data_IF_853417048228
#
_entry.id   IF_853417048228
#
_cell.length_a   1.000
_cell.length_b   1.000
_cell.length_c   1.000
_cell.angle_alpha   90.00
_cell.angle_beta   90.00
_cell.angle_gamma   90.00
#
_symmetry.space_group_name_H-M   'P 1'
#
loop_
_entity.id
_entity.type
_entity.pdbx_description
1 polymer ?
#
# COMPACT_ATOMS: atom_id res chain seq x y z
N UNK A 1 -30.16 12.24 -30.75
CA UNK A 1 -29.62 12.36 -28.97
C UNK A 1 -28.83 10.87 -28.94
N UNK A 2 -27.99 10.67 -29.71
CA UNK A 2 -26.93 9.63 -29.65
C UNK A 2 -25.45 9.81 -29.65
N UNK A 3 -25.12 11.32 -29.67
CA UNK A 3 -23.71 11.35 -30.17
C UNK A 3 -23.12 11.74 -28.42
N UNK A 4 -24.41 12.43 -27.46
CA UNK A 4 -23.81 12.71 -26.67
C UNK A 4 -23.41 11.65 -24.98
N UNK A 5 -23.87 10.85 -25.50
CA UNK A 5 -23.41 9.80 -24.63
C UNK A 5 -22.31 8.93 -24.54
N UNK A 6 -21.33 9.21 -26.61
CA UNK A 6 -20.11 8.76 -26.29
C UNK A 6 -19.37 9.56 -25.75
N UNK A 7 -19.46 10.94 -25.87
CA UNK A 7 -18.53 11.78 -25.73
C UNK A 7 -17.89 11.81 -24.15
N UNK A 8 -18.90 11.51 -23.75
CA UNK A 8 -18.67 11.31 -21.96
C UNK A 8 -18.17 10.31 -21.64
N UNK A 9 -18.38 9.09 -22.22
CA UNK A 9 -18.11 8.18 -21.81
C UNK A 9 -16.41 8.34 -22.74
N UNK A 10 -16.07 8.65 -23.70
CA UNK A 10 -14.74 8.99 -23.55
C UNK A 10 -13.82 9.84 -22.24
N UNK A 11 -14.51 10.86 -22.03
CA UNK A 11 -14.30 11.64 -21.00
C UNK A 11 -14.06 10.85 -19.41
N UNK A 12 -14.93 9.77 -19.50
CA UNK A 12 -14.72 8.74 -18.23
C UNK A 12 -13.65 7.66 -18.54
N UNK A 13 -13.91 7.53 -19.82
CA UNK A 13 -12.77 6.25 -20.35
C UNK A 13 -11.21 7.18 -19.62
N UNK A 14 -10.53 8.38 -19.58
CA UNK A 14 -9.41 8.74 -19.35
C UNK A 14 -8.97 9.81 -18.29
N UNK A 15 -9.69 9.07 -17.14
CA UNK A 15 -9.93 9.60 -15.74
C UNK A 15 -10.08 11.02 -15.60
N UNK A 16 -10.82 11.88 -16.19
CA UNK A 16 -11.12 13.26 -16.06
C UNK A 16 -11.86 13.57 -14.97
N UNK A 17 -12.71 12.65 -14.48
CA UNK A 17 -13.77 12.87 -13.54
C UNK A 17 -12.99 12.99 -12.26
N UNK A 18 -11.75 12.66 -11.90
CA UNK A 18 -11.31 12.82 -10.53
C UNK A 18 -10.76 14.43 -10.01
N UNK A 19 -10.66 15.32 -11.11
CA UNK A 19 -10.76 16.67 -10.61
C UNK A 19 -11.28 17.96 -11.18
N UNK A 20 -12.42 17.26 -11.69
CA UNK A 20 -13.51 18.09 -12.05
C UNK A 20 -15.38 18.09 -11.48
N UNK A 21 -15.35 19.40 -11.22
CA UNK A 21 -16.77 19.67 -10.68
C UNK A 21 -17.59 19.72 -11.89
N UNK A 22 -18.14 18.61 -12.20
CA UNK A 22 -18.87 18.51 -14.03
C UNK A 22 -20.35 18.69 -13.44
N UNK A 23 -20.72 20.59 -13.77
CA UNK A 23 -22.05 21.12 -13.85
C UNK A 23 -22.15 20.70 -14.92
N UNK A 24 -23.16 20.08 -15.32
CA UNK A 24 -23.76 19.78 -16.64
C UNK A 24 -24.49 21.13 -16.17
N UNK A 25 -24.26 22.30 -17.43
CA UNK A 25 -25.60 23.43 -17.06
C UNK A 25 -24.95 24.12 -18.91
N UNK A 26 -26.01 23.71 -19.66
CA UNK A 26 -25.81 23.92 -21.22
C UNK A 26 -24.49 23.25 -21.66
N UNK A 27 -24.20 21.98 -22.09
CA UNK A 27 -23.46 21.07 -22.24
C UNK A 27 -22.11 21.90 -22.83
N UNK A 28 -21.67 22.04 -21.43
CA UNK A 28 -20.09 22.71 -21.45
C UNK A 28 -19.55 22.42 -20.05
N UNK A 29 -18.11 21.67 -20.17
CA UNK A 29 -17.67 20.78 -18.94
C UNK A 29 -16.49 22.74 -18.32
N UNK A 30 -15.93 22.52 -17.06
CA UNK A 30 -15.70 23.41 -16.43
C UNK A 30 -14.67 22.78 -15.98
N UNK A 31 -13.01 22.47 -15.96
CA UNK A 31 -12.38 22.22 -15.64
C UNK A 31 -11.36 23.13 -14.77
N UNK A 32 -11.34 22.98 -13.44
CA UNK A 32 -10.83 24.02 -12.20
C UNK A 32 -9.21 23.59 -12.10
N UNK A 33 -7.98 24.09 -12.02
CA UNK A 33 -7.14 24.19 -11.30
C UNK A 33 -7.42 25.65 -10.20
N UNK A 34 -5.92 25.37 -9.05
CA UNK A 34 -6.18 26.57 -8.13
C UNK A 34 -5.73 27.98 -9.09
N UNK A 35 -4.85 27.95 -9.98
CA UNK A 35 -4.65 29.14 -10.66
C UNK A 35 -5.04 29.46 -12.07
N UNK A 36 -6.12 28.50 -12.75
CA UNK A 36 -6.56 28.42 -14.18
C UNK A 36 -8.29 27.72 -13.95
N UNK A 37 -8.72 28.03 -14.66
CA UNK A 37 -10.10 27.40 -15.19
C UNK A 37 -10.25 27.22 -16.65
N UNK A 38 -10.94 26.42 -17.39
CA UNK A 38 -11.03 26.14 -18.55
C UNK A 38 -12.64 25.30 -19.13
N UNK A 39 -13.05 26.30 -19.74
CA UNK A 39 -14.46 25.75 -19.92
C UNK A 39 -14.45 25.24 -21.47
N UNK A 40 -14.94 24.04 -21.37
CA UNK A 40 -15.23 23.33 -23.18
C UNK A 40 -16.35 22.69 -23.32
N UNK A 41 -16.82 23.51 -24.42
CA UNK A 41 -18.30 22.79 -24.81
C UNK A 41 -18.08 21.92 -26.08
N UNK A 42 -19.12 20.78 -25.52
CA UNK A 42 -19.09 19.39 -25.50
C UNK A 42 -19.27 19.20 -27.53
N UNK A 43 -19.65 20.09 -27.81
CA UNK A 43 -19.99 20.14 -29.37
C UNK A 43 -18.92 20.31 -29.72
N UNK A 44 -17.72 20.94 -29.76
CA UNK A 44 -16.47 21.29 -30.06
C UNK A 44 -15.47 20.11 -30.16
N UNK A 45 -15.55 19.32 -31.42
CA UNK A 45 -14.57 18.43 -31.49
C UNK A 45 -12.95 18.90 -31.26
N UNK A 46 -12.25 19.86 -31.93
CA UNK A 46 -11.31 20.66 -31.53
C UNK A 46 -10.81 20.96 -30.12
N UNK A 47 -11.55 21.39 -29.74
CA UNK A 47 -11.55 21.73 -28.41
C UNK A 47 -12.15 20.89 -27.34
N UNK A 48 -12.41 20.02 -27.58
CA UNK A 48 -12.06 18.41 -27.01
C UNK A 48 -10.64 17.74 -26.91
N UNK A 49 -10.28 17.94 -28.42
CA UNK A 49 -8.53 17.21 -28.24
C UNK A 49 -8.02 18.14 -27.94
N UNK A 50 -8.01 19.52 -27.37
CA UNK A 50 -6.87 20.39 -26.55
C UNK A 50 -7.12 20.16 -25.59
N UNK A 51 -8.54 19.81 -24.97
CA UNK A 51 -8.84 19.74 -23.43
C UNK A 51 -8.04 18.24 -23.41
N UNK A 52 -8.21 17.31 -23.86
CA UNK A 52 -7.45 15.95 -23.80
C UNK A 52 -6.01 16.39 -23.68
N UNK A 53 -5.12 16.68 -24.72
CA UNK A 53 -4.40 17.36 -24.58
C UNK A 53 -3.73 17.91 -23.33
N UNK A 54 -4.23 19.00 -22.75
CA UNK A 54 -4.29 19.77 -21.87
C UNK A 54 -4.10 19.04 -20.26
N UNK A 55 -5.21 17.89 -20.26
CA UNK A 55 -4.91 17.30 -18.86
C UNK A 55 -4.07 16.10 -18.91
N UNK A 56 -3.60 15.76 -20.11
CA UNK A 56 -2.10 15.05 -19.96
C UNK A 56 -1.60 15.84 -19.71
N UNK A 57 -1.10 16.99 -19.98
CA UNK A 57 0.18 17.93 -19.41
C UNK A 57 -0.49 18.07 -17.99
N UNK A 58 -1.34 18.06 -17.31
CA UNK A 58 -2.01 18.20 -16.16
C UNK A 58 -1.37 17.30 -15.48
N UNK A 59 -1.81 16.30 -15.84
CA UNK A 59 -1.35 14.75 -15.47
C UNK A 59 -0.15 14.92 -15.29
N UNK A 60 0.55 14.77 -16.25
CA UNK A 60 2.28 14.41 -16.33
C UNK A 60 2.74 15.66 -15.02
N UNK A 61 2.20 16.92 -14.94
CA UNK A 61 2.72 18.04 -14.54
C UNK A 61 2.84 17.64 -13.12
N UNK A 62 1.16 16.80 -12.24
CA UNK A 62 1.31 16.28 -11.24
C UNK A 62 2.15 15.22 -10.34
N UNK A 63 2.36 14.11 -11.32
CA UNK A 63 3.00 12.93 -11.56
C UNK A 63 4.68 13.12 -11.23
N UNK A 64 4.96 14.45 -11.60
CA UNK A 64 6.34 15.36 -11.96
C UNK A 64 6.36 15.73 -10.25
N UNK A 65 5.34 16.52 -10.47
CA UNK A 65 5.51 17.49 -8.49
C UNK A 65 5.60 16.44 -7.94
N UNK A 66 4.75 15.31 -7.49
CA UNK A 66 4.79 14.22 -6.87
C UNK A 66 5.90 13.55 -6.59
N UNK A 67 6.79 13.18 -7.68
CA UNK A 67 8.42 12.41 -7.82
C UNK A 67 8.93 13.06 -6.99
N UNK A 68 8.91 14.60 -7.86
CA UNK A 68 9.84 15.44 -6.83
C UNK A 68 9.74 15.71 -5.57
N UNK A 69 8.40 15.90 -5.21
CA UNK A 69 8.29 16.25 -3.56
C UNK A 69 8.23 15.35 -2.89
N UNK A 70 8.63 13.90 -3.37
CA UNK A 70 9.04 12.76 -2.72
C UNK A 70 10.24 12.60 -2.60
N UNK A 71 11.24 12.80 -3.63
CA UNK A 71 12.59 12.80 -3.83
C UNK A 71 13.49 13.85 -2.65
N UNK A 72 12.46 15.14 -2.95
CA UNK A 72 12.77 16.11 -1.56
C UNK A 72 12.67 15.61 -0.22
N UNK A 73 12.08 14.83 -0.26
CA UNK A 73 11.53 13.83 1.21
C UNK A 73 12.01 12.92 1.33
N UNK A 74 12.61 12.40 1.00
CA UNK A 74 13.39 11.40 1.01
C UNK A 74 13.01 9.99 0.66
N UNK A 75 11.85 10.14 0.51
CA UNK A 75 10.73 9.09 -0.33
C UNK A 75 11.01 7.99 -1.48
N UNK A 76 11.97 6.54 -1.11
CA UNK A 76 11.65 5.79 -2.17
C UNK A 76 10.47 5.28 -2.72
N UNK A 77 10.27 5.57 -4.09
CA UNK A 77 9.17 5.32 -4.30
C UNK A 77 9.53 4.27 -5.67
N UNK A 78 9.47 3.21 -5.22
CA UNK A 78 9.11 2.02 -6.65
C UNK A 78 7.76 1.96 -7.27
N UNK A 79 8.05 1.54 -8.37
CA UNK A 79 6.73 1.75 -9.27
C UNK A 79 6.69 0.59 -10.43
N UNK A 80 5.22 -0.53 -10.28
CA UNK A 80 5.57 -1.53 -10.81
C UNK A 80 4.25 -1.08 -12.20
N UNK A 81 4.31 -1.32 -13.85
CA UNK A 81 3.15 -1.15 -14.45
C UNK A 81 2.46 -2.47 -14.98
N UNK A 82 1.63 -3.18 -14.84
CA UNK A 82 1.01 -4.42 -14.47
C UNK A 82 0.84 -4.66 -16.53
N UNK A 83 0.60 -6.21 -16.45
CA UNK A 83 0.01 -6.71 -17.92
C UNK A 83 -1.02 -5.88 -18.29
N UNK A 84 -0.90 -5.00 -19.96
CA UNK A 84 -2.37 -5.21 -20.00
C UNK A 84 -3.15 -6.12 -20.52
N UNK A 85 -2.88 -7.15 -20.50
CA UNK A 85 -4.10 -8.30 -21.08
C UNK A 85 -5.28 -8.45 -19.75
N UNK A 86 -4.77 -8.37 -18.62
CA UNK A 86 -5.52 -8.43 -17.47
C UNK A 86 -6.84 -7.59 -17.45
N UNK A 87 -7.84 -7.80 -17.96
CA UNK A 87 -9.04 -6.06 -18.34
C UNK A 87 -9.34 -5.98 -16.78
N UNK A 88 -10.08 -6.51 -15.58
CA UNK A 88 -10.58 -6.31 -14.30
C UNK A 88 -9.27 -6.69 -12.82
N UNK A 89 -8.58 -7.14 -12.82
CA UNK A 89 -7.41 -7.26 -11.86
C UNK A 89 -6.17 -7.19 -12.43
N UNK A 90 -5.25 -6.89 -11.22
CA UNK A 90 -3.90 -7.05 -11.23
C UNK A 90 -3.45 -7.96 -10.18
N UNK A 91 -2.35 -8.74 -10.74
CA UNK A 91 -1.47 -9.78 -10.37
C UNK A 91 -0.35 -8.96 -10.09
N UNK A 92 0.31 -9.61 -8.76
CA UNK A 92 1.96 -9.50 -8.92
C UNK A 92 2.18 -10.82 -7.84
N UNK A 93 3.40 -10.60 -7.78
CA UNK A 93 4.24 -11.74 -6.81
C UNK A 93 4.88 -10.87 -5.88
N UNK A 94 4.64 -11.32 -4.55
CA UNK A 94 5.44 -10.81 -3.45
C UNK A 94 6.51 -12.02 -2.95
N UNK A 95 7.96 -11.76 -3.47
CA UNK A 95 9.24 -12.47 -3.04
C UNK A 95 9.40 -12.21 -1.44
N UNK A 96 9.73 -13.21 -0.27
CA UNK A 96 10.22 -12.91 0.73
C UNK A 96 12.14 -13.14 0.64
N UNK A 97 12.41 -11.83 1.11
CA UNK A 97 14.14 -11.93 1.19
C UNK A 97 14.23 -11.88 2.22
N UNK A 98 15.16 -12.90 2.58
CA UNK A 98 15.69 -13.19 4.17
C UNK A 98 16.58 -12.38 4.24
N UNK A 99 16.54 -11.28 4.84
CA UNK A 99 17.78 -10.18 4.95
C UNK A 99 19.23 -9.98 5.93
N UNK A 100 19.83 -10.21 6.24
CA UNK A 100 20.70 -10.56 6.83
C UNK A 100 21.05 -9.52 7.76
N UNK A 101 20.94 -8.89 9.00
CA UNK A 101 21.05 -7.44 9.96
C UNK A 101 21.90 -7.28 10.76
N UNK A 102 22.86 -6.39 10.64
CA UNK A 102 24.32 -6.26 11.26
C UNK A 102 24.52 -6.93 12.69
N UNK A 103 23.64 -6.25 13.29
CA UNK A 103 23.42 -6.80 14.94
C UNK A 103 22.01 -6.07 15.36
N UNK A 104 20.87 -6.12 14.60
CA UNK A 104 19.43 -5.88 15.01
C UNK A 104 18.38 -7.18 15.16
N UNK A 105 18.07 -7.34 16.13
CA UNK A 105 16.85 -7.91 15.78
C UNK A 105 15.98 -7.81 15.19
N UNK A 106 15.40 -8.73 13.86
CA UNK A 106 14.78 -8.90 12.57
C UNK A 106 13.77 -9.62 12.68
N UNK A 107 12.87 -9.12 11.90
CA UNK A 107 11.24 -9.99 11.88
C UNK A 107 11.06 -11.42 12.28
N UNK A 108 11.93 -12.29 11.56
CA UNK A 108 12.59 -13.33 11.71
C UNK A 108 12.96 -13.72 12.86
N UNK A 109 13.70 -13.44 13.49
CA UNK A 109 14.05 -13.12 14.65
C UNK A 109 12.83 -13.42 15.63
N UNK A 110 11.81 -12.22 15.62
CA UNK A 110 10.98 -12.30 16.60
C UNK A 110 9.73 -13.26 16.65
N UNK A 111 9.54 -13.44 14.90
CA UNK A 111 8.85 -14.86 14.37
C UNK A 111 9.59 -16.10 15.47
N UNK A 112 10.54 -16.10 14.85
CA UNK A 112 11.28 -17.59 15.76
C UNK A 112 11.09 -17.80 17.53
N UNK A 113 11.53 -16.42 17.67
CA UNK A 113 11.04 -16.72 19.43
C UNK A 113 9.70 -16.83 19.59
N UNK A 114 8.72 -16.13 19.13
CA UNK A 114 7.17 -16.06 19.34
C UNK A 114 7.15 -17.73 18.79
N UNK A 115 7.55 -17.89 18.40
CA UNK A 115 7.03 -19.60 17.82
C UNK A 115 7.42 -20.42 18.79
N UNK A 116 8.35 -20.22 19.34
CA UNK A 116 9.29 -21.46 20.02
C UNK A 116 8.51 -20.71 21.56
N UNK A 117 7.23 -19.92 21.92
CA UNK A 117 7.24 -19.77 23.13
C UNK A 117 5.64 -20.22 22.83
N UNK A 118 5.25 -19.97 21.45
CA UNK A 118 3.73 -20.13 21.41
C UNK A 118 3.36 -21.71 20.89
N UNK A 119 4.45 -22.45 20.40
CA UNK A 119 4.27 -23.69 20.20
C UNK A 119 3.54 -24.02 18.37
N UNK A 120 3.43 -22.39 17.95
CA UNK A 120 3.15 -23.31 16.49
C UNK A 120 4.36 -22.43 15.55
N UNK A 121 4.54 -22.90 14.38
CA UNK A 121 5.50 -22.14 12.78
C UNK A 121 4.65 -21.41 12.06
N UNK A 122 3.27 -21.38 12.23
CA UNK A 122 2.58 -21.29 10.86
C UNK A 122 2.60 -19.38 11.71
N UNK A 123 2.24 -18.77 10.68
CA UNK A 123 2.09 -17.34 9.95
C UNK A 123 1.06 -17.20 9.09
N UNK A 124 0.88 -15.94 9.23
CA UNK A 124 -0.57 -15.38 7.89
C UNK A 124 0.31 -14.34 7.45
N UNK A 125 0.25 -14.31 5.91
CA UNK A 125 0.68 -13.34 5.39
C UNK A 125 -0.66 -12.78 4.81
N UNK A 126 -0.84 -11.36 4.99
CA UNK A 126 -2.00 -10.87 4.63
C UNK A 126 -1.74 -9.64 3.45
N UNK A 127 -2.99 -9.11 2.56
CA UNK A 127 -3.07 -8.20 1.87
C UNK A 127 -4.84 -7.64 1.89
N UNK A 128 -4.54 -6.44 3.04
CA UNK A 128 -5.68 -5.59 3.26
C UNK A 128 -5.78 -4.24 2.66
N UNK A 129 -7.09 -4.37 2.31
CA UNK A 129 -7.62 -2.60 1.95
C UNK A 129 -7.40 -1.82 3.50
N UNK A 130 -6.78 -1.14 3.46
CA UNK A 130 -6.75 0.20 4.42
C UNK A 130 -7.97 1.47 4.19
N UNK A 131 -8.55 1.23 3.43
CA UNK A 131 -9.66 2.48 3.21
C UNK A 131 -11.24 2.11 3.62
N UNK A 132 -11.20 1.31 4.00
CA UNK A 132 -12.63 0.52 5.18
C UNK A 132 -13.71 0.66 4.22
N UNK A 133 -13.78 0.59 2.60
CA UNK A 133 -14.75 0.01 1.84
C UNK A 133 -15.00 -0.99 1.16
N UNK A 134 -14.02 -2.20 1.66
CA UNK A 134 -14.66 -3.38 1.28
C UNK A 134 -13.64 -4.02 2.32
N UNK A 135 -14.21 -4.96 2.63
CA UNK A 135 -13.13 -6.21 3.70
C UNK A 135 -12.59 -7.09 2.73
N UNK A 136 -11.70 -6.58 1.71
CA UNK A 136 -11.20 -7.19 0.44
C UNK A 136 -9.93 -7.66 1.12
N UNK A 137 -9.65 -8.81 1.45
CA UNK A 137 -8.88 -9.45 1.93
C UNK A 137 -8.00 -10.90 1.14
N UNK A 138 -6.58 -10.78 1.07
CA UNK A 138 -6.15 -11.71 0.52
C UNK A 138 -5.81 -12.68 1.39
N UNK A 139 -5.45 -14.01 2.21
CA UNK A 139 -5.01 -14.07 3.48
C UNK A 139 -3.85 -15.65 2.58
N UNK A 140 -2.53 -15.28 2.70
CA UNK A 140 -1.78 -16.99 2.77
C UNK A 140 -1.52 -17.35 4.05
N UNK A 141 -1.75 -18.74 4.18
CA UNK A 141 -1.27 -19.42 5.57
C UNK A 141 0.76 -19.87 5.01
N UNK A 142 1.60 -19.44 6.02
CA UNK A 142 2.58 -19.81 5.86
C UNK A 142 3.32 -20.22 6.81
N UNK A 143 4.82 -20.78 6.86
CA UNK A 143 5.72 -20.96 7.80
C UNK A 143 6.84 -20.48 7.74
N UNK A 144 7.59 -20.15 9.31
CA UNK A 144 9.14 -19.71 9.16
C UNK A 144 9.95 -20.08 8.43
N UNK A 145 9.61 -21.65 8.11
CA UNK A 145 10.95 -22.32 7.41
C UNK A 145 10.45 -22.20 5.40
N UNK A 146 9.23 -21.64 5.48
CA UNK A 146 8.85 -20.75 3.90
C UNK A 146 9.30 -19.42 3.93
N UNK A 147 9.08 -18.51 4.50
CA UNK A 147 9.61 -17.58 4.48
C UNK A 147 11.18 -17.01 4.99
N UNK A 148 11.68 -18.40 5.69
CA UNK A 148 13.23 -18.60 5.36
C UNK A 148 13.90 -18.89 4.16
N UNK A 149 12.91 -19.76 3.30
CA UNK A 149 13.37 -20.23 2.21
C UNK A 149 13.02 -18.87 0.87
N UNK A 150 12.62 -18.01 1.08
CA UNK A 150 11.84 -16.86 0.07
C UNK A 150 10.96 -17.50 -0.24
N UNK A 151 9.90 -17.88 -0.21
CA UNK A 151 9.10 -18.11 -1.06
C UNK A 151 8.00 -17.13 -1.64
N UNK A 152 7.72 -16.78 -2.87
CA UNK A 152 6.83 -16.22 -3.33
C UNK A 152 5.65 -16.48 -3.17
N UNK A 153 4.76 -15.34 -3.25
CA UNK A 153 3.28 -15.30 -3.07
C UNK A 153 2.11 -14.14 -3.83
N UNK A 154 1.33 -15.22 -4.88
CA UNK A 154 0.57 -14.70 -5.84
C UNK A 154 -0.33 -13.42 -4.69
N UNK A 155 -0.81 -12.63 -5.55
CA UNK A 155 -2.02 -11.41 -4.79
C UNK A 155 -2.25 -11.30 -6.15
N UNK A 156 -3.94 -10.96 -5.99
CA UNK A 156 -4.48 -10.59 -7.07
C UNK A 156 -5.36 -9.37 -6.64
N UNK A 157 -5.66 -8.46 -7.17
CA UNK A 157 -6.12 -7.44 -6.92
C UNK A 157 -7.19 -6.41 -7.39
N UNK A 158 -8.65 -6.01 -7.19
CA UNK A 158 -9.47 -5.85 -8.42
C UNK A 158 -8.61 -4.83 -8.50
N UNK A 159 -9.04 -4.58 -10.11
CA UNK A 159 -8.34 -3.34 -10.64
C UNK A 159 -8.96 -2.29 -10.17
N UNK A 160 -8.95 -1.05 -9.69
CA UNK A 160 -9.56 0.66 -9.10
C UNK A 160 -9.06 1.57 -9.95
N UNK A 161 -10.02 2.17 -10.45
CA UNK A 161 -9.21 3.32 -11.39
C UNK A 161 -9.04 4.61 -10.13
N UNK A 162 -9.56 4.94 -9.37
CA UNK A 162 -9.19 5.67 -7.83
C UNK A 162 -8.08 5.12 -7.80
N UNK A 163 -7.22 5.79 -6.89
CA UNK A 163 -6.28 5.39 -5.68
C UNK A 163 -6.75 4.68 -4.59
N UNK A 164 -6.24 3.51 -4.39
CA UNK A 164 -6.90 2.98 -3.12
C UNK A 164 -4.98 1.94 -2.39
N UNK A 165 -5.57 2.10 -1.16
CA UNK A 165 -4.75 1.95 0.10
C UNK A 165 -4.44 0.68 0.39
N UNK A 166 -3.60 -0.30 0.53
CA UNK A 166 -3.72 -1.68 0.72
C UNK A 166 -2.30 -1.76 1.91
N UNK A 167 -2.43 -2.52 2.76
CA UNK A 167 -1.00 -3.15 3.91
C UNK A 167 -0.84 -4.55 3.00
N UNK A 168 0.43 -4.81 3.03
CA UNK A 168 0.75 -6.29 3.47
C UNK A 168 1.13 -6.59 4.39
N UNK A 169 0.66 -7.61 5.16
CA UNK A 169 1.25 -7.49 6.96
C UNK A 169 1.76 -9.33 6.92
N UNK A 170 2.59 -9.26 7.82
CA UNK A 170 3.06 -10.67 8.40
C UNK A 170 2.80 -10.80 9.91
N UNK A 171 1.37 -11.60 10.58
CA UNK A 171 1.17 -11.64 11.62
C UNK A 171 1.21 -13.41 12.23
N UNK A 172 1.13 -13.46 13.49
CA UNK A 172 0.56 -14.58 14.11
C UNK A 172 -1.00 -15.15 13.26
N UNK A 173 -0.62 -16.53 13.23
CA UNK A 173 -2.07 -17.40 13.40
C UNK A 173 -2.76 -17.44 14.45
N UNK A 174 -3.30 -16.39 15.02
CA UNK A 174 -4.37 -16.07 15.96
C UNK A 174 -5.93 -16.27 15.90
N UNK A 175 -6.65 -16.48 16.84
CA UNK A 175 -7.89 -16.60 16.79
C UNK A 175 -8.88 -15.84 15.56
N UNK A 176 -8.20 -14.65 14.83
CA UNK A 176 -8.53 -13.91 14.04
C UNK A 176 -8.18 -14.72 12.30
N UNK A 177 -8.92 -13.76 11.37
CA UNK A 177 -8.61 -13.69 10.00
C UNK A 177 -8.12 -12.89 8.95
N UNK A 178 -7.81 -12.33 9.75
CA UNK A 178 -6.82 -11.17 9.28
C UNK A 178 -5.81 -9.95 11.00
N UNK A 179 -4.36 -9.82 10.07
CA UNK A 179 -3.57 -9.03 10.85
C UNK A 179 -3.81 -7.65 12.07
N UNK A 180 -4.87 -7.01 10.90
CA UNK A 180 -4.90 -5.26 10.94
C UNK A 180 -6.03 -5.42 12.48
N UNK A 181 -7.28 -6.52 12.62
CA UNK A 181 -8.20 -6.36 13.12
C UNK A 181 -8.02 -6.97 14.69
N UNK A 182 -6.41 -8.05 14.72
CA UNK A 182 -6.76 -8.92 15.72
C UNK A 182 -4.89 -8.84 16.81
N UNK A 183 -4.18 -8.29 16.00
CA UNK A 183 -3.01 -7.72 16.30
C UNK A 183 -2.53 -7.22 17.76
N UNK A 184 -2.38 -7.53 18.49
CA UNK A 184 -2.22 -6.67 20.09
C UNK A 184 -0.29 -6.79 20.40
N UNK A 185 0.14 -5.40 20.18
CA UNK A 185 1.47 -4.97 20.86
C UNK A 185 2.37 -5.24 19.54
N UNK A 186 3.64 -4.76 19.67
CA UNK A 186 4.20 -4.71 18.87
C UNK A 186 5.78 -5.25 18.62
N UNK A 187 6.72 -5.05 17.78
CA UNK A 187 8.37 -5.72 18.04
C UNK A 187 8.77 -5.16 19.61
N UNK A 188 8.69 -3.77 20.27
CA UNK A 188 9.41 -3.77 21.79
C UNK A 188 8.46 -4.74 22.42
N UNK A 189 7.28 -4.66 22.45
CA UNK A 189 6.30 -5.85 23.24
C UNK A 189 7.04 -7.04 23.53
N UNK A 190 7.21 -7.71 22.30
CA UNK A 190 7.42 -8.78 22.17
C UNK A 190 8.82 -9.52 22.77
N UNK A 191 9.89 -8.44 22.62
CA UNK A 191 11.44 -8.16 23.40
C UNK A 191 11.10 -8.20 24.10
N UNK A 192 10.39 -6.89 25.17
CA UNK A 192 10.34 -7.35 26.52
C UNK A 192 9.67 -8.49 27.16
N UNK A 193 8.66 -8.87 26.52
CA UNK A 193 7.97 -9.72 27.23
C UNK A 193 8.95 -11.37 27.31
N UNK A 194 9.54 -11.39 26.23
CA UNK A 194 10.95 -12.53 25.81
C UNK A 194 11.87 -12.21 26.96
N UNK A 195 12.61 -11.25 27.28
CA UNK A 195 13.33 -10.57 28.29
C UNK A 195 12.42 -11.29 29.74
N UNK A 196 11.36 -10.87 29.94
CA UNK A 196 10.41 -11.12 31.24
C UNK A 196 10.45 -12.35 31.49
N UNK A 197 10.29 -13.22 30.39
CA UNK A 197 9.91 -14.75 30.63
C UNK A 197 11.29 -15.51 30.71
N UNK A 198 12.62 -15.25 30.32
CA UNK A 198 14.22 -15.85 30.27
C UNK A 198 14.29 -15.39 32.13
N UNK A 199 13.78 -13.61 32.08
CA UNK A 199 15.12 -13.06 33.41
C UNK A 199 14.09 -13.77 34.45
N UNK A 200 12.66 -13.77 34.45
CA UNK A 200 11.73 -13.73 35.94
C UNK A 200 10.63 -14.93 35.55
N UNK A 201 11.03 -15.96 34.86
CA UNK A 201 10.20 -17.18 34.60
C UNK A 201 8.77 -16.57 34.16
N UNK A 202 8.20 -15.46 33.97
CA UNK A 202 6.81 -15.50 33.39
C UNK A 202 6.50 -16.10 32.17
N UNK A 203 5.32 -16.63 32.49
CA UNK A 203 4.59 -17.22 31.26
C UNK A 203 4.40 -16.58 30.31
N UNK A 204 4.81 -16.86 29.00
CA UNK A 204 4.83 -15.69 27.51
C UNK A 204 3.19 -15.78 26.85
N UNK A 205 2.80 -14.24 26.97
CA UNK A 205 1.25 -13.88 26.97
C UNK A 205 0.54 -14.92 25.75
N UNK A 206 1.27 -15.24 24.56
CA UNK A 206 0.81 -15.70 23.37
C UNK A 206 -0.30 -14.86 22.76
N UNK A 207 0.30 -13.28 22.68
CA UNK A 207 -0.81 -12.81 22.18
C UNK A 207 -0.24 -12.41 20.46
N UNK A 208 -1.49 -12.58 20.05
CA UNK A 208 -1.06 -11.95 18.71
C UNK A 208 -0.61 -10.84 18.81
N UNK A 209 0.56 -11.05 17.07
CA UNK A 209 1.20 -10.00 16.93
C UNK A 209 1.36 -9.78 15.20
N UNK A 210 1.65 -8.34 14.94
CA UNK A 210 2.42 -7.81 13.68
C UNK A 210 3.79 -8.15 13.39
N UNK A 211 4.25 -8.92 12.81
CA UNK A 211 5.85 -8.84 12.89
C UNK A 211 6.41 -7.76 11.46
N UNK A 212 5.67 -7.73 10.43
CA UNK A 212 5.96 -6.87 9.49
C UNK A 212 4.72 -5.98 9.05
N UNK A 213 5.23 -5.70 8.51
CA UNK A 213 3.58 -4.29 7.92
C UNK A 213 4.35 -3.71 6.51
N UNK A 214 3.83 -3.37 5.93
CA UNK A 214 4.56 -2.50 4.36
C UNK A 214 3.06 -1.74 3.69
N UNK A 215 2.90 -0.47 3.50
CA UNK A 215 2.31 0.13 2.70
C UNK A 215 2.35 0.49 1.28
N UNK A 216 1.34 -0.07 0.61
CA UNK A 216 1.11 -0.37 -1.12
C UNK A 216 0.20 0.38 -1.40
N UNK A 217 0.45 1.09 -2.39
CA UNK A 217 -0.52 2.24 -3.46
C UNK A 217 -0.75 1.65 -4.56
N UNK A 218 -1.93 1.82 -4.69
CA UNK A 218 -2.58 0.82 -6.07
C UNK A 218 -3.43 1.93 -7.16
N UNK A 219 -3.16 2.32 -8.30
CA UNK A 219 -3.99 3.02 -9.05
C UNK A 219 -3.79 2.56 -10.78
N UNK A 220 -5.14 2.64 -10.74
CA UNK A 220 -5.39 1.68 -12.17
C UNK A 220 -4.60 0.14 -12.72
N UNK A 221 -3.54 0.61 -13.30
CA UNK A 221 -2.44 -0.29 -13.42
C UNK A 221 -1.17 -0.51 -12.89
N UNK A 222 -1.22 0.42 -12.02
CA UNK A 222 0.41 0.93 -11.15
C UNK A 222 -0.11 0.50 -9.95
N UNK A 223 1.25 -0.18 -9.25
CA UNK A 223 1.65 -0.68 -7.82
C UNK A 223 3.03 0.59 -7.39
N UNK A 224 2.56 0.97 -6.62
CA UNK A 224 3.56 2.10 -5.74
C UNK A 224 3.96 1.19 -4.07
N UNK A 225 5.45 0.92 -4.13
CA UNK A 225 5.93 0.85 -2.46
C UNK A 225 6.17 1.89 -2.79
N UNK A 226 6.57 2.52 -1.12
CA UNK A 226 7.23 3.42 -0.30
C UNK A 226 8.39 2.89 1.14
N UNK A 227 8.84 3.21 0.91
CA UNK A 227 9.47 2.93 2.49
C UNK A 227 8.75 2.78 3.74
N UNK A 228 8.83 1.78 4.59
CA UNK A 228 7.82 1.91 5.70
C UNK A 228 7.15 3.40 6.05
N UNK A 229 8.41 4.18 6.30
CA UNK A 229 8.41 5.16 7.26
C UNK A 229 7.70 6.22 6.52
N UNK A 230 7.83 6.46 4.79
CA UNK A 230 7.42 7.31 4.01
C UNK A 230 5.86 7.14 3.78
N UNK A 231 5.51 6.33 4.23
CA UNK A 231 3.75 5.22 3.28
C UNK A 231 3.15 6.67 3.71
N UNK A 232 2.92 6.75 4.78
CA UNK A 232 1.91 7.57 5.03
C UNK A 232 1.74 9.37 4.94
N UNK A 233 3.32 9.27 4.88
CA UNK A 233 3.18 11.27 4.54
C UNK A 233 2.99 10.86 3.10
N UNK A 234 3.57 10.05 2.16
CA UNK A 234 3.58 10.15 0.53
C UNK A 234 2.33 9.90 0.22
N UNK A 235 1.80 9.28 1.08
CA UNK A 235 -0.31 9.00 0.76
C UNK A 235 -0.75 9.93 1.30
N UNK A 236 -0.71 10.78 2.10
CA UNK A 236 -1.07 12.12 2.64
C UNK A 236 -0.52 13.27 1.44
N UNK A 237 0.19 13.01 0.54
CA UNK A 237 0.46 14.11 -0.29
C UNK A 237 0.00 13.28 -1.23
N UNK A 238 -0.35 12.71 -1.56
CA UNK A 238 -1.00 12.44 -2.71
C UNK A 238 -2.80 12.49 -2.83
N UNK A 239 -3.22 12.44 -1.28
CA UNK A 239 -4.59 12.32 -1.22
C UNK A 239 -4.84 14.28 -1.47
N UNK A 240 -3.92 15.48 -0.92
CA UNK A 240 -4.23 16.31 -1.02
C UNK A 240 -5.20 16.47 -2.24
N UNK A 241 -4.91 15.67 -3.66
CA UNK A 241 -5.39 16.33 -4.60
C UNK A 241 -6.63 15.53 -5.10
N UNK A 242 -7.32 14.77 -4.04
CA UNK A 242 -8.23 14.22 -4.27
C UNK A 242 -9.81 14.81 -3.87
N UNK A 243 -10.83 15.01 -4.44
CA UNK A 243 -11.90 15.49 -4.05
C UNK A 243 -12.03 15.31 -2.36
N UNK A 244 -12.53 16.34 -1.79
CA UNK A 244 -13.03 16.55 -0.46
C UNK A 244 -13.15 14.64 0.68
N UNK A 245 -14.26 14.31 0.04
CA UNK A 245 -14.73 12.89 0.38
C UNK A 245 -13.44 12.18 0.70
N UNK A 246 -13.16 11.93 -0.72
CA UNK A 246 -11.88 10.96 -0.98
C UNK A 246 -10.89 11.25 0.24
N UNK A 247 -10.69 12.14 0.35
CA UNK A 247 -9.22 12.87 1.38
C UNK A 247 -10.42 12.91 2.86
N UNK A 248 -11.30 12.76 3.06
CA UNK A 248 -11.54 12.23 4.62
C UNK A 248 -11.56 11.08 4.90
N UNK A 249 -11.72 9.91 3.51
CA UNK A 249 -12.27 8.29 3.62
C UNK A 249 -10.68 8.03 3.72
N UNK A 250 -9.33 8.52 3.35
CA UNK A 250 -8.27 8.22 3.18
C UNK A 250 -7.57 8.58 4.18
N UNK A 251 -7.92 8.82 5.19
CA UNK A 251 -6.95 9.68 6.22
C UNK A 251 -7.58 8.67 6.93
N UNK A 252 -8.37 7.86 7.34
CA UNK A 252 -8.43 6.86 8.11
C UNK A 252 -7.07 5.80 8.11
N UNK A 253 -7.31 5.49 6.92
CA UNK A 253 -6.11 4.83 6.33
C UNK A 253 -5.15 5.10 6.36
N UNK A 254 -4.55 6.35 6.62
CA UNK A 254 -2.99 7.00 7.00
C UNK A 254 -3.11 6.90 8.27
N UNK A 255 -3.90 7.03 9.15
CA UNK A 255 -3.98 6.95 10.57
C UNK A 255 -3.72 5.76 11.41
N UNK A 256 -4.30 4.72 10.11
CA UNK A 256 -4.35 3.13 10.81
C UNK A 256 -2.36 2.56 10.47
N UNK A 257 -2.57 3.12 9.16
CA UNK A 257 -1.28 2.71 8.80
C UNK A 257 0.14 3.41 9.38
N UNK A 258 -0.03 4.46 10.06
CA UNK A 258 0.62 4.98 11.51
C UNK A 258 1.06 4.47 12.50
N UNK A 259 -0.12 3.95 12.85
CA UNK A 259 -0.48 3.36 13.95
C UNK A 259 0.43 2.06 14.31
N UNK A 260 0.05 1.31 12.85
CA UNK A 260 1.07 -0.43 12.77
C UNK A 260 2.34 0.17 12.56
N UNK A 261 2.84 0.96 11.90
CA UNK A 261 4.08 1.02 11.59
C UNK A 261 4.95 1.75 13.39
N UNK A 262 4.65 2.46 13.41
CA UNK A 262 4.46 2.42 14.97
C UNK A 262 5.04 0.98 16.26
N UNK A 263 4.24 0.06 15.58
CA UNK A 263 4.40 -1.42 16.52
C UNK A 263 5.20 -2.51 15.69
N UNK A 264 5.72 -1.64 14.86
CA UNK A 264 6.46 -2.89 13.67
C UNK A 264 7.56 -2.69 13.07
N UNK A 265 8.36 -3.75 13.02
CA UNK A 265 9.43 -3.68 12.57
C UNK A 265 9.89 -3.08 11.30
N UNK A 266 10.90 -2.41 11.26
CA UNK A 266 11.08 -1.78 9.60
C UNK A 266 11.68 -2.96 8.93
N UNK A 267 10.77 -3.13 7.80
CA UNK A 267 10.78 -3.53 6.59
C UNK A 267 10.84 -3.04 5.65
N UNK A 268 11.96 -3.35 4.59
CA UNK A 268 12.13 -3.05 2.87
C UNK A 268 11.06 -3.41 2.45
N UNK A 269 11.13 -2.79 1.15
CA UNK A 269 10.50 -3.57 0.00
C UNK A 269 10.96 -2.69 -1.19
N UNK A 270 10.65 -3.51 -2.21
CA UNK A 270 11.55 -3.27 -3.39
C UNK A 270 10.75 -3.64 -4.94
N UNK A 271 10.96 -2.92 -5.74
CA UNK A 271 10.19 -3.96 -7.06
C UNK A 271 11.78 -3.71 -8.06
N UNK A 272 11.79 -4.80 -7.85
CA UNK A 272 12.83 -4.90 -8.84
C UNK A 272 12.19 -6.17 -9.98
N UNK A 273 12.81 -6.17 -11.48
CA UNK A 273 12.20 -7.06 -12.45
C UNK A 273 11.20 -7.01 -12.55
N UNK A 274 10.27 -6.28 -12.32
CA UNK A 274 8.50 -6.48 -11.93
C UNK A 274 8.13 -7.33 -11.02
N UNK A 275 9.12 -8.08 -9.92
CA UNK A 275 8.63 -8.40 -8.49
C UNK A 275 9.01 -7.90 -7.63
N UNK A 276 7.75 -7.86 -6.67
CA UNK A 276 7.43 -7.38 -5.30
C UNK A 276 8.36 -7.59 -4.40
N UNK A 277 9.95 -7.65 -3.73
CA UNK A 277 10.27 -8.25 -2.70
C UNK A 277 9.92 -7.66 -1.27
N UNK A 278 9.78 -8.17 -0.09
CA UNK A 278 10.27 -7.74 0.89
C UNK A 278 11.17 -8.16 1.57
N UNK A 279 12.13 -7.50 2.21
CA UNK A 279 13.08 -8.05 2.91
C UNK A 279 12.82 -8.04 4.61
N UNK A 280 12.91 -9.29 5.03
CA UNK A 280 12.73 -10.04 6.48
C UNK A 280 14.06 -9.56 7.25
N UNK A 281 13.94 -8.81 7.87
CA UNK A 281 15.31 -8.84 8.93
C UNK A 281 15.56 -10.23 9.18
N UNK A 282 17.01 -10.53 10.27
CA UNK A 282 17.46 -12.02 10.45
C UNK A 282 18.56 -11.21 11.04
N UNK A 283 18.75 -11.96 12.48
CA UNK A 283 19.86 -11.53 13.05
C UNK A 283 21.29 -12.01 12.58
N UNK A 284 22.43 -11.95 12.41
CA UNK A 284 23.88 -11.88 12.29
C UNK A 284 24.19 -12.76 13.47
N UNK A 285 24.18 -14.39 13.25
CA UNK A 285 24.94 -14.55 14.59
C UNK A 285 26.32 -14.50 14.65
N UNK A 286 26.68 -14.26 16.21
CA UNK A 286 27.78 -13.55 16.46
C UNK A 286 28.42 -12.14 17.02
N UNK A 287 26.95 -11.82 16.41
CA UNK A 287 26.71 -10.29 17.51
C UNK A 287 26.00 -10.41 18.87
N UNK A 288 26.70 -9.47 19.86
CA UNK A 288 25.88 -9.61 21.23
C UNK A 288 24.82 -8.56 21.19
N UNK A 289 23.59 -9.08 21.76
CA UNK A 289 22.43 -7.99 22.19
C UNK A 289 22.57 -7.78 23.66
#
# INVERSE_FOLDING_TARGET
MNSLSMSIACLSCAGILAYSSVKNIDNTVTIREPDRTLKVRLDDKPRIDKAVEFLGKVQKRLARGIANAAEREGLSLSTRKNDPKLRNTISFDLTIKPKRESCIIGSLDLMSLHSKYVGSDEFLLTLEDLSNEAQFKIVHKTSLSELMKGKAFEFRLPRRQKLSQYGIFICSLGKGQTCSDHAKGGMIDTFHEHRLVKQKGRKYSGLDRIFAFQHLLVQDKKIRVTNQKAGPKLFAMLSRSLPEQERIRQQGAINLSEKIQKKTSPTDIEIEDGTVTMGLGYHKPGCFL
#
